data_IF_721027691705
#
_entry.id   IF_721027691705
#
_cell.length_a   1.000
_cell.length_b   1.000
_cell.length_c   1.000
_cell.angle_alpha   90.00
_cell.angle_beta   90.00
_cell.angle_gamma   90.00
#
_symmetry.space_group_name_H-M   'P 1'
#
loop_
_entity.id
_entity.type
_entity.pdbx_description
1 polymer ?
#
# COMPACT_ATOMS: atom_id res chain seq x y z
N UNK A 1 -9.08 3.05 21.23
CA UNK A 1 -8.88 4.05 19.19
C UNK A 1 -8.89 2.90 18.88
N UNK A 2 -9.26 3.22 17.49
CA UNK A 2 -9.26 2.28 16.41
C UNK A 2 -8.20 2.97 15.36
N UNK A 3 -7.03 1.86 15.34
CA UNK A 3 -5.57 1.87 14.67
C UNK A 3 -5.83 2.68 13.14
N UNK A 4 -4.70 3.56 12.86
CA UNK A 4 -4.90 3.92 11.64
C UNK A 4 -3.18 3.82 11.08
N UNK A 5 -3.15 4.19 10.06
CA UNK A 5 -1.75 4.02 9.13
C UNK A 5 -1.16 4.87 9.64
N UNK A 6 -0.16 5.08 9.86
CA UNK A 6 0.82 6.50 10.15
C UNK A 6 1.92 6.49 9.67
N UNK A 7 2.37 7.87 9.17
CA UNK A 7 3.37 8.39 8.99
C UNK A 7 4.48 7.92 9.35
N UNK A 8 5.46 8.13 8.92
CA UNK A 8 6.77 7.11 9.83
C UNK A 8 7.13 8.22 10.95
N UNK A 9 7.04 9.54 10.90
CA UNK A 9 6.56 10.38 12.02
C UNK A 9 6.42 9.55 13.23
N UNK A 10 5.24 9.22 12.81
CA UNK A 10 4.30 8.63 14.30
C UNK A 10 2.67 8.96 14.04
N UNK A 11 2.39 10.05 13.33
CA UNK A 11 1.50 10.72 12.85
C UNK A 11 0.64 9.85 11.92
N UNK A 12 -1.12 10.00 11.54
CA UNK A 12 -1.46 9.17 11.13
C UNK A 12 -1.70 9.97 10.31
N UNK A 13 -1.89 9.58 8.76
CA UNK A 13 -1.60 9.89 7.49
C UNK A 13 -3.31 11.01 6.97
N UNK A 14 -4.38 10.85 8.09
CA UNK A 14 -5.32 11.97 7.94
C UNK A 14 -5.19 13.24 8.58
N UNK A 15 -3.68 13.76 9.67
CA UNK A 15 -3.29 14.40 9.46
C UNK A 15 -2.68 15.48 8.38
N UNK A 16 -2.74 17.23 8.11
CA UNK A 16 -2.25 17.54 6.86
C UNK A 16 -1.09 17.16 6.19
N UNK A 17 -1.30 16.60 5.06
CA UNK A 17 -0.15 16.14 4.31
C UNK A 17 1.10 17.20 3.97
N UNK A 18 1.98 17.53 4.65
CA UNK A 18 3.12 18.58 3.85
C UNK A 18 4.30 18.04 3.06
N UNK A 19 4.88 18.32 2.79
CA UNK A 19 5.62 18.31 1.24
C UNK A 19 6.88 18.00 2.58
N UNK A 20 6.83 18.24 3.82
CA UNK A 20 8.33 18.14 4.31
C UNK A 20 7.70 16.38 5.06
N UNK A 21 7.18 15.92 5.07
CA UNK A 21 6.35 14.65 5.27
C UNK A 21 7.04 13.43 4.07
N UNK A 22 7.67 13.80 3.20
CA UNK A 22 8.27 13.22 1.91
C UNK A 22 9.78 14.14 1.78
N UNK A 23 10.49 12.79 1.35
CA UNK A 23 11.70 13.76 0.71
C UNK A 23 12.03 13.40 -0.71
N UNK A 24 13.62 13.50 -1.43
CA UNK A 24 13.17 13.49 -2.68
C UNK A 24 13.60 12.75 -3.49
N UNK A 25 12.87 12.15 -4.83
CA UNK A 25 13.42 11.46 -5.48
C UNK A 25 13.55 11.64 -7.00
N UNK A 26 14.14 11.01 -7.81
CA UNK A 26 14.34 11.35 -9.02
C UNK A 26 12.88 12.25 -9.82
N UNK A 27 12.23 13.00 -9.68
CA UNK A 27 11.21 13.59 -10.78
C UNK A 27 10.97 13.47 -12.12
N UNK A 28 12.30 13.25 -12.66
CA UNK A 28 12.16 12.92 -14.46
C UNK A 28 12.68 11.89 -14.77
N UNK A 29 12.34 10.51 -15.04
CA UNK A 29 12.52 9.30 -15.29
C UNK A 29 11.50 9.09 -15.79
N UNK A 30 11.95 7.68 -17.18
CA UNK A 30 11.39 6.95 -17.89
C UNK A 30 9.78 6.58 -17.66
N UNK A 31 9.85 6.27 -16.45
CA UNK A 31 8.26 5.73 -15.77
C UNK A 31 7.46 7.19 -15.15
N UNK A 32 7.85 7.93 -15.40
CA UNK A 32 7.31 9.48 -14.78
C UNK A 32 7.97 10.19 -13.80
N UNK A 33 7.43 10.88 -12.49
CA UNK A 33 7.79 11.48 -11.37
C UNK A 33 7.93 10.85 -10.16
N UNK A 34 9.08 10.10 -9.33
CA UNK A 34 8.57 9.21 -8.64
C UNK A 34 8.33 9.89 -7.02
N UNK A 35 9.21 11.17 -7.15
CA UNK A 35 8.56 12.07 -5.93
C UNK A 35 6.76 12.27 -5.88
N UNK A 36 6.08 12.07 -7.10
CA UNK A 36 5.00 12.53 -7.58
C UNK A 36 4.10 11.10 -6.84
N UNK A 37 4.59 9.84 -7.35
CA UNK A 37 4.27 8.77 -6.95
C UNK A 37 4.10 8.99 -5.31
N UNK A 38 5.86 8.82 -5.00
CA UNK A 38 5.35 8.69 -3.38
C UNK A 38 4.83 9.89 -2.65
N UNK A 39 3.95 10.75 -3.21
CA UNK A 39 2.91 11.80 -2.69
C UNK A 39 1.87 11.54 -2.49
N UNK A 40 1.61 11.09 -4.00
CA UNK A 40 0.12 9.89 -4.13
C UNK A 40 -0.16 8.75 -3.55
N UNK A 41 0.75 8.15 -3.21
CA UNK A 41 0.78 6.79 -2.24
C UNK A 41 -0.11 7.20 -0.73
N UNK A 42 0.85 8.38 -0.30
CA UNK A 42 0.56 9.21 0.94
C UNK A 42 -1.06 9.84 1.45
N UNK A 43 -1.35 10.12 -0.35
CA UNK A 43 -2.53 10.73 -0.35
C UNK A 43 -3.79 9.57 -0.24
N UNK A 44 -3.15 8.70 -0.82
CA UNK A 44 -4.38 7.46 -0.48
C UNK A 44 -4.44 6.76 0.20
N UNK A 45 -3.20 6.63 1.38
CA UNK A 45 -3.53 6.48 2.67
C UNK A 45 -3.94 6.92 3.54
N UNK A 46 -4.07 8.32 3.47
CA UNK A 46 -4.82 9.78 4.25
C UNK A 46 -6.18 8.93 4.06
N UNK A 47 -6.83 8.71 2.62
CA UNK A 47 -8.22 8.32 2.15
C UNK A 47 -8.95 6.97 3.01
N UNK A 48 -7.82 5.64 3.13
CA UNK A 48 -7.58 4.98 3.72
C UNK A 48 -8.17 4.65 5.03
N UNK A 49 -7.07 6.01 5.49
CA UNK A 49 -7.63 6.68 7.23
C UNK A 49 -8.90 6.52 7.45
N UNK A 50 -9.76 7.25 6.39
CA UNK A 50 -10.53 7.70 6.62
C UNK A 50 -11.87 6.56 6.41
N UNK A 51 -11.27 5.86 5.56
CA UNK A 51 -12.74 4.55 5.29
C UNK A 51 -12.29 4.11 6.55
N UNK A 52 -11.06 3.67 7.09
CA UNK A 52 -10.88 2.81 7.95
C UNK A 52 -11.52 3.29 9.30
N UNK A 53 -11.76 5.06 9.74
CA UNK A 53 -12.44 5.68 10.56
C UNK A 53 -14.01 5.20 10.79
N UNK A 54 -14.46 5.72 9.27
CA UNK A 54 -15.89 5.34 9.22
C UNK A 54 -16.43 3.60 9.44
N UNK A 55 -15.30 3.12 8.86
CA UNK A 55 -15.92 1.13 9.22
C UNK A 55 -15.96 1.05 10.60
N UNK A 56 -14.77 1.99 11.54
CA UNK A 56 -15.03 1.02 13.07
C UNK A 56 -16.59 2.14 13.40
N UNK A 57 -16.14 3.50 13.01
CA UNK A 57 -17.75 3.82 13.53
C UNK A 57 -19.03 3.50 13.28
N UNK A 58 -18.87 3.07 12.44
CA UNK A 58 -20.51 1.92 11.18
C UNK A 58 -20.33 0.54 12.44
N UNK A 59 -19.39 -0.13 12.32
CA UNK A 59 -19.24 -1.19 13.60
C UNK A 59 -19.64 -1.45 14.59
N UNK A 60 -19.05 0.26 15.43
CA UNK A 60 -19.35 0.51 16.77
C UNK A 60 -20.98 0.74 17.20
N UNK A 61 -21.55 1.28 15.92
CA UNK A 61 -22.98 1.60 16.17
C UNK A 61 -24.19 0.39 15.78
N UNK A 62 -23.57 -0.74 14.57
CA UNK A 62 -23.85 -1.97 14.48
C UNK A 62 -24.00 -2.88 15.45
N UNK A 63 -23.03 -2.84 16.27
CA UNK A 63 -22.62 -4.06 17.36
C UNK A 63 -23.50 -3.22 18.69
N UNK A 64 -23.83 -1.98 19.00
CA UNK A 64 -24.27 -1.40 20.06
C UNK A 64 -25.76 -1.11 20.05
N UNK A 65 -26.50 -1.65 18.48
CA UNK A 65 -27.65 -1.76 18.36
C UNK A 65 -28.40 -2.57 19.15
N UNK A 66 -29.27 -2.11 19.90
CA UNK A 66 -30.68 -2.93 20.61
C UNK A 66 -31.91 -2.38 19.62
N UNK A 67 -32.07 -1.77 18.73
CA UNK A 67 -33.34 -1.46 17.94
C UNK A 67 -32.85 -0.36 16.33
N UNK A 68 -33.97 -1.02 15.28
CA UNK A 68 -33.64 -0.57 14.35
C UNK A 68 -33.46 1.15 13.80
N UNK A 69 -32.54 1.47 13.16
CA UNK A 69 -31.94 2.87 13.07
C UNK A 69 -32.63 2.19 11.13
N UNK A 70 -32.78 4.01 10.65
CA UNK A 70 -32.96 3.93 9.15
C UNK A 70 -32.09 3.67 8.40
N UNK A 71 -30.82 3.62 8.84
CA UNK A 71 -29.41 3.37 8.60
C UNK A 71 -29.24 2.33 8.39
N UNK A 72 -28.19 1.08 7.44
CA UNK A 72 -27.82 -0.05 7.37
C UNK A 72 -26.53 -0.13 7.45
N UNK A 73 -25.63 0.32 9.21
CA UNK A 73 -24.96 0.25 9.35
C UNK A 73 -24.04 -1.01 8.86
N UNK A 74 -24.38 -1.85 9.35
CA UNK A 74 -23.75 -3.11 8.65
C UNK A 74 -23.59 -3.23 7.32
N UNK A 75 -24.14 -3.00 6.35
CA UNK A 75 -23.53 -2.68 4.67
C UNK A 75 -23.05 -1.49 4.88
N UNK A 76 -22.79 -0.50 5.11
CA UNK A 76 -21.61 0.60 5.41
C UNK A 76 -20.75 0.41 6.24
N UNK A 77 -20.69 -0.43 7.29
CA UNK A 77 -19.51 -1.12 7.77
C UNK A 77 -18.14 -1.88 6.81
N UNK A 78 -19.17 -2.40 5.88
CA UNK A 78 -18.61 -3.83 4.95
C UNK A 78 -18.11 -2.91 3.84
N UNK A 79 -18.93 -2.07 3.00
CA UNK A 79 -18.19 -1.27 1.65
C UNK A 79 -17.14 -0.70 2.20
N UNK A 80 -17.12 0.16 3.55
CA UNK A 80 -15.78 1.39 4.16
C UNK A 80 -14.64 0.16 4.39
N UNK A 81 -15.06 -0.80 4.88
CA UNK A 81 -13.78 -1.80 4.81
C UNK A 81 -13.21 -2.62 3.56
N UNK A 82 -13.63 -2.89 2.81
CA UNK A 82 -13.58 -3.24 1.57
C UNK A 82 -12.62 -1.97 1.03
N UNK A 83 -13.64 -1.06 0.44
CA UNK A 83 -12.87 0.35 0.48
C UNK A 83 -11.81 0.31 0.54
N UNK A 84 -11.89 0.67 2.02
CA UNK A 84 -10.31 0.67 3.27
C UNK A 84 -9.41 -0.32 2.73
N UNK A 85 -9.27 -1.55 2.53
CA UNK A 85 -8.17 -2.43 2.18
C UNK A 85 -7.95 -2.64 0.78
N UNK A 86 -8.94 -1.87 -0.18
CA UNK A 86 -8.54 -1.65 -1.47
C UNK A 86 -7.60 -0.50 -1.67
N UNK A 87 -7.56 0.26 -0.67
CA UNK A 87 -7.12 1.62 -1.08
C UNK A 87 -5.30 1.05 -0.52
N UNK A 88 -5.74 0.16 0.60
CA UNK A 88 -3.85 -0.39 1.32
C UNK A 88 -3.28 -1.10 0.42
N UNK A 89 -4.22 -2.08 -0.42
CA UNK A 89 -3.73 -2.85 -1.24
C UNK A 89 -2.65 -1.94 -2.41
N UNK A 90 -4.00 -0.88 -3.42
CA UNK A 90 -3.15 -0.01 -3.91
C UNK A 90 -2.04 0.64 -3.77
N UNK A 91 -2.08 0.90 -2.36
CA UNK A 91 -0.37 1.68 -1.76
C UNK A 91 0.46 0.96 -1.69
N UNK A 92 0.32 -0.43 -1.50
CA UNK A 92 1.45 -1.48 -1.21
C UNK A 92 1.77 -1.96 -2.97
N UNK A 93 0.62 -2.48 -3.69
CA UNK A 93 1.03 -2.25 -5.26
C UNK A 93 2.07 -1.07 -5.79
N UNK A 94 1.94 0.14 -5.57
CA UNK A 94 2.45 1.38 -6.06
C UNK A 94 4.23 1.37 -5.21
N UNK A 95 4.62 1.55 -4.29
CA UNK A 95 5.30 1.22 -3.11
C UNK A 95 6.28 0.22 -3.53
N UNK A 96 5.77 -1.37 -3.47
CA UNK A 96 6.73 -2.36 -3.88
C UNK A 96 7.43 -1.83 -5.10
N UNK A 97 6.52 -1.46 -6.27
CA UNK A 97 6.88 -1.18 -7.42
C UNK A 97 7.92 -0.48 -7.46
N UNK A 98 8.10 1.04 -6.95
CA UNK A 98 8.74 2.41 -6.55
C UNK A 98 10.01 1.74 -6.02
N UNK A 99 9.75 1.50 -4.98
CA UNK A 99 11.57 0.39 -4.14
C UNK A 99 11.99 -0.90 -5.43
N UNK A 100 11.21 -0.66 -5.93
CA UNK A 100 11.52 -2.23 -7.44
C UNK A 100 12.54 -1.20 -8.29
N UNK A 101 11.90 -0.47 -9.01
CA UNK A 101 12.61 0.41 -9.93
C UNK A 101 13.63 1.17 -9.41
N UNK A 102 13.68 1.68 -8.30
CA UNK A 102 14.88 2.92 -7.73
C UNK A 102 15.35 1.73 -7.27
N UNK A 103 15.71 0.76 -6.49
CA UNK A 103 16.78 -0.27 -6.70
C UNK A 103 17.57 -1.23 -7.64
N UNK A 104 16.49 -1.03 -9.13
CA UNK A 104 17.36 -1.55 -10.49
C UNK A 104 17.62 -0.36 -10.73
N UNK A 105 17.33 0.69 -10.72
CA UNK A 105 18.20 2.19 -10.94
C UNK A 105 19.42 1.89 -10.48
N UNK A 106 20.14 1.76 -9.36
CA UNK A 106 21.31 1.40 -8.41
C UNK A 106 22.00 0.84 -8.73
N UNK A 107 21.30 -0.60 -8.96
CA UNK A 107 22.48 -1.71 -9.30
C UNK A 107 22.63 -1.61 -10.89
N UNK A 108 21.43 -1.06 -11.82
CA UNK A 108 22.01 -1.51 -12.84
C UNK A 108 22.64 -0.48 -13.65
N UNK A 109 22.31 1.06 -12.98
CA UNK A 109 23.04 2.26 -13.52
C UNK A 109 21.85 2.92 -14.33
N UNK A 110 21.10 2.01 -14.44
CA UNK A 110 20.08 2.84 -15.40
C UNK A 110 18.31 2.07 -14.70
N UNK A 111 17.25 2.92 -15.78
CA UNK A 111 15.88 2.38 -15.42
C UNK A 111 15.87 1.10 -15.78
N UNK A 112 14.97 0.54 -15.64
CA UNK A 112 14.80 -0.99 -15.93
C UNK A 112 13.56 -1.12 -17.39
N UNK A 113 13.68 -1.40 -18.40
CA UNK A 113 12.63 -1.29 -19.48
C UNK A 113 11.84 -2.26 -19.65
N UNK A 114 11.94 -2.66 -18.45
CA UNK A 114 10.15 -3.78 -17.90
C UNK A 114 9.91 -3.33 -16.55
N UNK A 115 8.73 -3.33 -16.28
CA UNK A 115 8.57 -3.80 -14.78
C UNK A 115 8.20 -5.29 -14.51
N UNK A 116 8.86 -5.74 -13.39
CA UNK A 116 8.77 -7.44 -13.46
C UNK A 116 8.10 -7.06 -11.71
N UNK A 117 8.18 -6.21 -10.88
CA UNK A 117 7.52 -6.19 -9.92
C UNK A 117 6.74 -4.81 -10.31
N UNK A 118 5.06 -4.89 -10.53
CA UNK A 118 3.99 -3.81 -10.74
C UNK A 118 3.34 -4.10 -9.95
N UNK A 119 3.08 -4.83 -8.52
CA UNK A 119 2.12 -5.22 -7.75
C UNK A 119 2.75 -6.22 -6.74
N UNK A 120 2.22 -6.17 -5.67
CA UNK A 120 2.20 -7.16 -4.68
C UNK A 120 2.36 -8.85 -4.58
N UNK A 121 1.58 -8.79 -5.92
CA UNK A 121 0.96 -9.78 -6.64
C UNK A 121 2.47 -10.35 -7.44
N UNK A 122 3.13 -9.98 -8.12
CA UNK A 122 4.19 -9.93 -8.96
C UNK A 122 5.96 -9.93 -8.10
N UNK A 123 5.60 -8.98 -6.54
CA UNK A 123 6.30 -9.42 -5.61
C UNK A 123 6.68 -10.46 -4.68
N UNK A 124 5.48 -10.78 -4.83
CA UNK A 124 5.16 -12.10 -4.38
C UNK A 124 5.87 -13.32 -4.67
N UNK A 125 5.24 -13.31 -6.24
CA UNK A 125 5.91 -14.27 -7.30
C UNK A 125 7.20 -14.33 -7.34
N UNK A 126 8.24 -12.93 -7.26
CA UNK A 126 9.28 -13.24 -7.41
C UNK A 126 10.43 -13.83 -6.18
N UNK A 127 9.29 -13.58 -5.20
CA UNK A 127 10.13 -13.77 -3.90
C UNK A 127 11.52 -12.50 -3.22
N UNK A 128 10.94 -11.87 -3.47
CA UNK A 128 12.18 -10.67 -3.32
C UNK A 128 12.17 -10.23 -1.84
N UNK A 129 13.19 -11.06 -1.25
CA UNK A 129 13.44 -10.88 0.20
C UNK A 129 13.38 -9.64 0.60
N UNK A 130 13.90 -8.17 0.21
CA UNK A 130 13.02 -6.94 1.31
C UNK A 130 11.72 -6.93 1.84
N UNK A 131 10.89 -7.93 1.22
CA UNK A 131 9.21 -7.66 2.50
C UNK A 131 8.62 -9.05 2.56
N UNK A 132 9.98 -10.23 2.79
CA UNK A 132 9.15 -11.45 3.57
C UNK A 132 9.24 -11.61 4.17
N UNK A 133 9.79 -10.29 5.48
CA UNK A 133 9.06 -10.27 6.99
C UNK A 133 7.24 -9.67 6.86
N UNK A 134 7.09 -9.21 6.02
CA UNK A 134 5.69 -8.90 5.30
C UNK A 134 5.01 -9.57 4.58
N UNK A 135 5.71 -11.11 4.51
CA UNK A 135 4.71 -11.56 3.56
C UNK A 135 3.29 -11.81 3.78
N UNK A 136 2.96 -12.00 5.14
CA UNK A 136 1.52 -12.22 5.60
C UNK A 136 0.28 -11.40 5.29
N UNK A 137 0.95 -9.56 5.67
CA UNK A 137 0.19 -8.77 5.17
C UNK A 137 0.23 -8.74 3.68
N UNK A 138 1.24 -8.90 2.67
CA UNK A 138 0.55 -8.85 1.57
C UNK A 138 -0.14 -9.89 0.66
N UNK A 139 0.27 -11.13 1.62
CA UNK A 139 -0.72 -12.23 0.80
C UNK A 139 -2.38 -11.69 1.47
N UNK A 140 -2.35 -11.42 2.67
CA UNK A 140 -3.67 -10.80 3.07
C UNK A 140 -4.60 -9.87 2.62
N UNK A 141 -3.64 -8.69 1.91
CA UNK A 141 -3.85 -8.14 1.11
C UNK A 141 -4.47 -8.22 -0.33
N UNK A 142 -3.60 -9.06 -0.82
CA UNK A 142 -3.94 -9.71 -2.23
C UNK A 142 -5.19 -10.79 -2.31
N UNK A 143 -5.24 -11.60 -1.44
CA UNK A 143 -6.37 -12.93 -1.21
C UNK A 143 -7.51 -12.00 -0.67
N UNK A 144 -7.61 -10.93 -0.43
CA UNK A 144 -8.93 -10.30 0.30
C UNK A 144 -9.22 -9.46 -0.46
N UNK A 145 -8.65 -8.73 -1.51
CA UNK A 145 -9.01 -7.75 -2.65
C UNK A 145 -9.09 -8.05 -4.22
N UNK A 146 -8.64 -9.37 -3.96
CA UNK A 146 -9.33 -10.27 -5.31
C UNK A 146 -10.18 -10.98 -5.15
N UNK A 147 -10.57 -11.20 -4.13
CA UNK A 147 -11.54 -12.21 -3.44
C UNK A 147 -13.04 -11.12 -3.94
N UNK A 148 -12.83 -9.53 -3.52
CA UNK A 148 -13.92 -8.89 -3.91
C UNK A 148 -14.18 -8.18 -5.14
N UNK A 149 -12.70 -8.34 -5.67
CA UNK A 149 -13.17 -8.29 -7.13
C UNK A 149 -13.37 -9.26 -8.00
N UNK A 150 -13.00 -10.26 -7.86
CA UNK A 150 -13.29 -11.81 -8.75
C UNK A 150 -14.15 -12.77 -7.96
N UNK A 151 -14.32 -12.95 -6.97
CA UNK A 151 -15.11 -14.29 -6.28
C UNK A 151 -16.55 -14.00 -6.32
N UNK A 152 -16.99 -14.97 -7.31
CA UNK A 152 -18.81 -14.30 -7.32
C UNK A 152 -19.38 -14.98 -6.01
N UNK A 153 -18.75 -15.86 -5.20
CA UNK A 153 -19.55 -16.24 -3.89
C UNK A 153 -19.64 -14.64 -2.65
N UNK A 154 -18.52 -14.04 -3.32
CA UNK A 154 -18.43 -12.52 -2.33
C UNK A 154 -19.25 -12.41 -1.66
N UNK A 155 -20.07 -12.07 -2.44
CA UNK A 155 -21.63 -11.60 -2.33
C UNK A 155 -23.09 -12.10 -1.43
N UNK A 156 -22.50 -13.48 -0.82
CA UNK A 156 -23.12 -14.58 -0.32
C UNK A 156 -22.66 -14.34 1.58
N UNK A 157 -21.54 -13.64 1.49
CA UNK A 157 -20.69 -13.07 3.47
C UNK A 157 -21.64 -12.06 3.87
N UNK A 158 -21.97 -11.99 4.67
CA UNK A 158 -22.43 -11.17 5.74
C UNK A 158 -22.05 -11.32 6.69
N UNK A 159 -20.77 -11.26 7.27
CA UNK A 159 -19.98 -11.76 8.14
C UNK A 159 -19.31 -10.30 9.18
N UNK A 160 -19.48 -9.84 10.26
CA UNK A 160 -19.18 -9.11 10.92
C UNK A 160 -18.19 -9.54 12.26
N UNK A 161 -17.17 -8.73 12.45
CA UNK A 161 -16.71 -8.65 14.19
C UNK A 161 -17.10 -8.66 15.39
N UNK A 162 -17.21 -9.77 16.32
CA UNK A 162 -17.57 -10.01 17.31
C UNK A 162 -17.37 -8.66 18.54
N UNK A 163 -15.75 -8.71 18.55
CA UNK A 163 -14.85 -8.18 19.35
C UNK A 163 -14.42 -7.05 18.69
N UNK A 164 -14.18 -6.67 17.57
CA UNK A 164 -13.40 -5.55 16.21
C UNK A 164 -14.20 -5.86 14.82
N UNK A 165 -13.92 -4.64 14.27
CA UNK A 165 -13.98 -4.51 12.81
C UNK A 165 -13.48 -5.57 12.23
N UNK A 166 -13.70 -6.37 11.12
CA UNK A 166 -13.15 -7.43 10.35
C UNK A 166 -13.46 -6.57 9.09
N UNK A 167 -12.69 -7.58 7.94
CA UNK A 167 -12.67 -7.88 6.67
C UNK A 167 -13.26 -8.99 5.89
N UNK A 168 -13.99 -9.32 5.77
CA UNK A 168 -14.35 -11.31 5.43
C UNK A 168 -13.93 -11.36 3.72
N UNK A 169 -13.47 -12.52 3.53
CA UNK A 169 -13.58 -12.82 2.26
C UNK A 169 -13.59 -13.91 1.43
N UNK A 170 -14.50 -14.38 0.90
CA UNK A 170 -15.00 -15.88 0.40
C UNK A 170 -14.24 -15.84 -0.73
N UNK A 171 -13.05 -16.85 -1.22
CA UNK A 171 -12.70 -16.99 -2.40
C UNK A 171 -13.11 -18.48 -3.24
N UNK A 172 -13.19 -18.30 -4.21
CA UNK A 172 -12.91 -19.81 -4.85
C UNK A 172 -11.78 -19.37 -6.29
N UNK A 173 -11.37 -20.25 -6.16
CA UNK A 173 -9.79 -20.78 -6.99
C UNK A 173 -10.47 -20.52 -8.74
N UNK A 174 -10.43 -19.17 -9.27
CA UNK A 174 -10.88 -18.95 -10.65
C UNK A 174 -12.29 -18.97 -10.81
N UNK A 175 -13.38 -19.26 -9.67
CA UNK A 175 -14.70 -19.82 -9.81
C UNK A 175 -15.05 -20.71 -10.04
N UNK A 176 -13.99 -21.70 -10.19
CA UNK A 176 -14.45 -23.26 -10.63
C UNK A 176 -15.19 -24.02 -9.26
N UNK A 177 -16.07 -24.70 -10.11
CA UNK A 177 -16.91 -25.74 -8.96
C UNK A 177 -16.12 -26.81 -7.86
N UNK A 178 -15.59 -27.55 -8.41
CA UNK A 178 -14.39 -28.05 -8.09
C UNK A 178 -13.45 -27.63 -6.87
N UNK A 179 -13.38 -26.50 -6.92
CA UNK A 179 -12.15 -25.60 -5.96
C UNK A 179 -12.36 -25.70 -5.03
N UNK A 180 -12.23 -25.76 -3.41
CA UNK A 180 -12.94 -25.52 -2.21
C UNK A 180 -13.05 -24.03 -2.07
N UNK A 181 -13.81 -23.38 -1.52
CA UNK A 181 -14.14 -22.07 -1.13
C UNK A 181 -12.93 -21.61 0.24
N UNK A 182 -12.26 -20.78 0.01
CA UNK A 182 -11.68 -19.83 0.63
C UNK A 182 -11.97 -18.83 1.56
N UNK A 183 -12.29 -19.29 3.28
CA UNK A 183 -12.83 -18.10 4.17
C UNK A 183 -11.71 -17.51 4.53
N UNK A 184 -11.60 -15.92 4.81
CA UNK A 184 -11.03 -15.48 5.28
C UNK A 184 -11.91 -14.37 6.12
N UNK A 185 -11.46 -14.20 7.74
CA UNK A 185 -12.08 -13.03 8.46
C UNK A 185 -10.64 -12.37 9.29
N UNK A 186 -10.58 -11.34 8.50
CA UNK A 186 -9.23 -10.17 9.48
C UNK A 186 -9.92 -9.12 10.02
N UNK A 187 -9.09 -9.25 10.73
CA UNK A 187 -9.26 -8.19 12.10
C UNK A 187 -8.51 -7.11 11.22
N UNK A 188 -9.31 -5.92 11.27
CA UNK A 188 -8.50 -4.58 10.78
C UNK A 188 -7.71 -3.86 11.55
N UNK A 189 -7.38 -4.27 13.18
CA UNK A 189 -7.00 -3.59 13.90
C UNK A 189 -5.32 -4.38 13.68
N UNK A 190 -5.63 -5.71 13.35
CA UNK A 190 -4.23 -6.76 13.29
C UNK A 190 -3.37 -6.00 11.55
N UNK A 191 -4.43 -6.00 10.92
CA UNK A 191 -4.08 -5.80 9.23
C UNK A 191 -3.65 -4.21 9.55
N UNK A 192 -3.88 -3.55 10.01
CA UNK A 192 -3.30 -2.04 10.07
C UNK A 192 -1.80 -1.69 11.41
N UNK A 193 -1.72 -3.00 11.93
CA UNK A 193 -0.45 -2.82 12.50
C UNK A 193 0.43 -3.51 11.82
N UNK A 194 0.03 -4.59 11.45
CA UNK A 194 1.24 -5.36 10.32
C UNK A 194 1.38 -3.99 9.43
N UNK A 195 0.35 -3.69 8.70
CA UNK A 195 0.02 -2.20 7.31
C UNK A 195 1.70 -1.28 7.80
N UNK A 196 1.65 -1.00 9.47
CA UNK A 196 2.30 0.08 9.84
C UNK A 196 3.71 -0.34 9.91
N UNK A 197 3.92 -1.89 10.08
CA UNK A 197 5.74 -2.26 10.41
C UNK A 197 5.85 -2.38 8.87
N UNK A 198 5.01 -3.22 7.83
CA UNK A 198 5.18 -2.71 5.83
C UNK A 198 5.83 -1.18 5.54
N UNK A 199 4.71 -0.40 5.90
CA UNK A 199 5.03 0.84 5.48
C UNK A 199 6.17 1.65 5.79
N UNK A 200 6.93 1.70 7.39
CA UNK A 200 7.60 2.31 8.24
C UNK A 200 8.87 1.51 7.62
N UNK A 201 9.45 -0.21 6.67
CA UNK A 201 9.74 -0.84 6.38
C UNK A 201 10.54 -0.19 4.66
N UNK A 202 9.95 -0.29 4.12
CA UNK A 202 9.46 0.45 2.76
C UNK A 202 9.45 2.12 2.63
N UNK A 203 9.78 2.58 3.47
CA UNK A 203 9.54 4.08 3.79
C UNK A 203 11.16 4.19 4.16
N UNK A 204 11.64 3.91 4.99
CA UNK A 204 12.90 3.82 5.50
C UNK A 204 14.05 2.90 4.26
N UNK A 205 13.29 2.13 3.40
CA UNK A 205 14.07 1.58 2.46
C UNK A 205 14.52 2.70 1.19
N UNK A 206 13.35 3.51 0.94
CA UNK A 206 12.93 4.66 -0.07
C UNK A 206 13.72 5.67 0.13
N UNK A 207 14.12 6.17 1.92
CA UNK A 207 14.98 7.22 2.51
C UNK A 207 16.31 6.51 1.79
N UNK A 208 16.49 5.45 1.96
CA UNK A 208 18.30 4.91 1.33
C UNK A 208 18.16 5.09 -0.14
N UNK A 209 17.86 4.46 -0.59
CA UNK A 209 17.86 4.86 -2.00
C UNK A 209 17.66 6.41 -2.47
N UNK A 210 17.13 7.40 -1.80
CA UNK A 210 16.87 8.20 -2.20
C UNK A 210 18.67 9.17 -2.15
N UNK A 211 18.96 8.78 -0.81
CA UNK A 211 20.53 8.94 -0.66
C UNK A 211 21.46 8.78 -1.38
N UNK A 212 21.49 7.70 -1.41
CA UNK A 212 22.07 6.49 -2.43
C UNK A 212 22.33 7.11 -3.35
N UNK A 213 20.49 7.52 -4.19
CA UNK A 213 20.36 7.94 -5.94
C UNK A 213 21.11 9.48 -6.23
N UNK A 214 20.95 9.77 -5.22
CA UNK A 214 21.52 11.70 -5.13
C UNK A 214 23.21 11.56 -4.74
N UNK A 215 23.69 10.61 -4.40
CA UNK A 215 25.18 10.37 -4.31
C UNK A 215 25.30 10.11 -5.94
N UNK A 216 24.88 8.88 -6.19
CA UNK A 216 25.06 8.81 -7.66
C UNK A 216 25.22 9.66 -8.74
N UNK A 217 23.97 10.36 -8.75
CA UNK A 217 23.43 11.53 -9.78
C UNK A 217 24.38 12.87 -9.42
N UNK A 218 24.96 13.34 -8.11
CA UNK A 218 25.43 14.47 -7.98
C UNK A 218 27.33 14.03 -8.53
N UNK A 219 27.67 12.72 -8.13
CA UNK A 219 29.21 12.44 -8.50
C UNK A 219 29.36 12.55 -10.03
N UNK A 220 28.33 12.39 -10.70
CA UNK A 220 28.31 12.54 -12.11
C UNK A 220 28.29 13.85 -13.09
N UNK A 221 29.01 14.82 -12.38
CA UNK A 221 29.06 16.32 -12.81
C UNK A 221 30.17 17.03 -12.57
N UNK A 222 31.21 16.17 -12.67
CA UNK A 222 32.35 16.88 -12.26
C UNK A 222 33.83 15.81 -13.52
N UNK A 223 33.21 15.33 -14.43
CA UNK A 223 33.64 14.95 -15.24
C UNK A 223 34.11 15.37 -16.68
N UNK A 224 32.91 16.79 -16.86
CA UNK A 224 33.16 17.50 -18.04
C UNK A 224 33.25 18.95 -17.69
N UNK A 225 34.54 19.57 -17.52
CA UNK A 225 34.64 20.92 -18.34
C UNK A 225 36.23 21.21 -17.83
N UNK A 226 37.41 20.75 -18.71
CA UNK A 226 38.65 21.37 -18.97
C UNK A 226 38.85 21.08 -20.10
N UNK A 227 38.71 22.09 -21.19
CA UNK A 227 38.89 22.28 -22.58
C UNK A 227 38.79 23.66 -23.00
N UNK A 228 40.01 24.65 -22.89
CA UNK A 228 40.02 25.60 -24.11
C UNK A 228 39.68 26.78 -23.72
N UNK A 229 40.56 27.42 -22.99
CA UNK A 229 40.77 28.47 -23.70
C UNK A 229 40.64 28.91 -25.10
N UNK A 230 40.59 29.76 -25.57
CA UNK A 230 41.45 30.48 -26.80
C UNK A 230 42.08 31.36 -25.98
N UNK A 231 43.40 31.81 -26.32
CA UNK A 231 44.16 32.85 -26.89
C UNK A 231 44.31 33.73 -28.05
N UNK A 232 44.09 34.80 -27.70
CA UNK A 232 44.45 35.50 -29.25
C UNK A 232 43.24 36.24 -29.51
#
# INVERSE_FOLDING_TARGET
MFPLVLKPTGEPFDSITLAQDFFWLPPDTPWGNMQLKLMKIGQRLSHANLRLSECYGHWEVFRKAMLPGTVDHCTLHWLTAEEAVSLLRRASDELVTLVWVLTKRLDDGAYPNKLIVDSVSSSLTLGWPIFETHRWLLETLNSVSNAHKHSFLQSDLNVVGALEPCVASLSVTRNKLGSSPTFKNVSLHHLVGAYNGFLKDAWERLRDLSEDLSLADGGNQHGVHQGGRPES
#
